data_IF_511185495229
#
_entry.id   IF_511185495229
#
_cell.length_a   1.000
_cell.length_b   1.000
_cell.length_c   1.000
_cell.angle_alpha   90.00
_cell.angle_beta   90.00
_cell.angle_gamma   90.00
#
_symmetry.space_group_name_H-M   'P 1'
#
loop_
_entity.id
_entity.type
_entity.pdbx_description
1 polymer ?
#
# COMPACT_ATOMS: atom_id res chain seq x y z
N UNK A 1 -4.91 -7.99 -36.49
CA UNK A 1 -5.69 -7.67 -35.39
C UNK A 1 -5.43 -6.51 -34.63
N UNK A 2 -3.92 -5.61 -34.38
CA UNK A 2 -3.72 -4.86 -34.06
C UNK A 2 -3.99 -3.65 -34.52
N UNK A 3 -4.10 -3.77 -35.82
CA UNK A 3 -4.84 -2.11 -36.21
C UNK A 3 -6.50 -1.65 -35.87
N UNK A 4 -7.41 -3.06 -36.53
CA UNK A 4 -8.91 -3.24 -35.93
C UNK A 4 -8.69 -2.66 -34.80
N UNK A 5 -7.91 -3.31 -33.44
CA UNK A 5 -7.90 -3.30 -32.13
C UNK A 5 -7.96 -1.76 -31.67
N UNK A 6 -7.09 -0.92 -32.58
CA UNK A 6 -6.39 0.28 -32.15
C UNK A 6 -7.63 1.23 -33.03
N UNK A 7 -7.95 1.02 -33.89
CA UNK A 7 -9.47 1.89 -34.70
C UNK A 7 -10.34 1.91 -33.70
N UNK A 8 -10.66 0.51 -33.01
CA UNK A 8 -12.16 0.09 -31.93
C UNK A 8 -11.72 1.14 -30.92
N UNK A 9 -10.71 0.82 -30.49
CA UNK A 9 -10.56 1.50 -29.31
C UNK A 9 -10.47 3.17 -29.43
N UNK A 10 -10.11 3.86 -30.64
CA UNK A 10 -10.22 5.01 -30.87
C UNK A 10 -11.84 5.64 -31.12
N UNK A 11 -12.49 4.87 -31.51
CA UNK A 11 -13.84 5.42 -31.58
C UNK A 11 -14.59 4.87 -30.78
N UNK A 12 -14.47 3.75 -29.54
CA UNK A 12 -14.61 3.85 -28.86
C UNK A 12 -14.73 5.22 -27.30
N UNK A 13 -13.70 5.61 -27.51
CA UNK A 13 -13.06 6.68 -26.76
C UNK A 13 -13.87 8.07 -27.87
N UNK A 14 -13.50 8.03 -28.37
CA UNK A 14 -14.74 8.91 -28.90
C UNK A 14 -15.79 9.54 -28.81
N UNK A 15 -16.45 8.25 -28.69
CA UNK A 15 -17.58 7.90 -28.41
C UNK A 15 -18.52 8.33 -26.72
N UNK A 16 -17.43 8.20 -25.87
CA UNK A 16 -17.32 8.13 -24.69
C UNK A 16 -16.91 9.37 -24.47
N UNK A 17 -16.28 9.98 -25.54
CA UNK A 17 -16.02 11.71 -24.88
C UNK A 17 -17.13 12.43 -25.13
N UNK A 18 -17.66 11.93 -26.88
CA UNK A 18 -18.47 13.06 -27.21
C UNK A 18 -20.22 12.81 -26.03
N UNK A 19 -20.50 11.47 -25.62
CA UNK A 19 -21.28 11.33 -24.68
C UNK A 19 -21.07 12.54 -23.41
N UNK A 20 -20.20 12.02 -22.81
CA UNK A 20 -19.59 13.09 -21.82
C UNK A 20 -19.72 14.77 -22.16
N UNK A 21 -19.08 14.99 -23.72
CA UNK A 21 -19.01 16.28 -23.78
C UNK A 21 -21.06 16.88 -23.91
N UNK A 22 -21.93 16.14 -24.58
CA UNK A 22 -22.69 16.50 -24.70
C UNK A 22 -23.82 16.61 -23.36
N UNK A 23 -23.14 15.89 -22.31
CA UNK A 23 -23.99 15.79 -20.92
C UNK A 23 -23.95 17.22 -20.16
N UNK A 24 -22.44 17.31 -20.48
CA UNK A 24 -21.46 18.40 -19.62
C UNK A 24 -22.13 19.91 -20.90
N UNK A 25 -22.34 19.87 -21.53
CA UNK A 25 -22.79 21.33 -22.44
C UNK A 25 -24.02 21.32 -22.16
N UNK A 26 -25.20 20.56 -21.87
CA UNK A 26 -26.77 20.72 -21.78
C UNK A 26 -26.17 21.23 -20.05
N UNK A 27 -25.77 20.20 -19.37
CA UNK A 27 -25.79 20.93 -17.92
C UNK A 27 -25.25 22.00 -17.63
N UNK A 28 -24.47 22.73 -18.68
CA UNK A 28 -23.82 24.30 -18.70
C UNK A 28 -25.01 25.43 -18.91
N UNK A 29 -25.77 24.89 -20.10
CA UNK A 29 -26.74 25.64 -20.21
C UNK A 29 -27.81 25.32 -19.51
N UNK A 30 -28.53 24.19 -18.74
CA UNK A 30 -29.58 24.47 -17.72
C UNK A 30 -29.11 25.44 -16.84
N UNK A 31 -27.87 25.28 -16.31
CA UNK A 31 -27.36 25.93 -14.96
C UNK A 31 -27.53 27.49 -15.24
N UNK A 32 -27.09 28.14 -16.60
CA UNK A 32 -26.83 29.25 -16.82
C UNK A 32 -28.44 30.07 -16.39
N UNK A 33 -29.42 29.17 -17.28
CA UNK A 33 -30.32 29.13 -17.21
C UNK A 33 -31.35 29.84 -15.90
N UNK A 34 -30.93 28.64 -15.15
CA UNK A 34 -31.80 29.27 -13.91
C UNK A 34 -30.58 29.93 -12.60
N UNK A 35 -29.92 30.61 -13.20
CA UNK A 35 -28.96 31.52 -12.31
C UNK A 35 -28.14 30.86 -11.33
N UNK A 36 -27.40 29.30 -11.53
CA UNK A 36 -26.63 28.57 -10.58
C UNK A 36 -25.15 28.56 -11.22
N UNK A 37 -24.90 28.59 -12.34
CA UNK A 37 -23.65 28.10 -12.80
C UNK A 37 -22.98 28.64 -11.92
N UNK A 38 -22.49 29.42 -11.12
CA UNK A 38 -21.57 29.48 -9.94
C UNK A 38 -21.36 28.19 -8.86
N UNK A 39 -22.78 27.88 -8.52
CA UNK A 39 -22.77 26.84 -8.11
C UNK A 39 -22.05 25.45 -8.64
N UNK A 40 -22.87 25.48 -9.60
CA UNK A 40 -22.07 23.81 -10.79
C UNK A 40 -21.03 24.35 -10.81
N UNK A 41 -19.96 25.39 -11.06
CA UNK A 41 -18.99 25.49 -11.40
C UNK A 41 -18.42 24.98 -10.13
N UNK A 42 -18.44 25.51 -8.94
CA UNK A 42 -17.84 25.17 -7.32
C UNK A 42 -18.02 23.84 -7.61
N UNK A 43 -18.62 23.24 -7.83
CA UNK A 43 -19.11 21.63 -7.58
C UNK A 43 -18.21 20.73 -8.50
N UNK A 44 -18.11 21.34 -9.83
CA UNK A 44 -17.08 20.41 -10.54
C UNK A 44 -15.95 20.58 -10.38
N UNK A 45 -15.30 21.74 -9.81
CA UNK A 45 -14.02 21.96 -9.57
C UNK A 45 -13.50 21.30 -8.11
N UNK A 46 -14.72 20.86 -7.32
CA UNK A 46 -14.30 20.46 -6.22
C UNK A 46 -14.52 18.69 -6.04
N UNK A 47 -15.19 18.76 -6.59
CA UNK A 47 -15.21 17.20 -7.58
C UNK A 47 -14.04 16.51 -7.99
N UNK A 48 -13.38 17.38 -9.25
CA UNK A 48 -12.32 16.80 -9.78
C UNK A 48 -10.89 17.28 -8.85
N UNK A 49 -11.12 18.05 -8.44
CA UNK A 49 -9.67 19.02 -7.26
C UNK A 49 -9.67 17.46 -6.50
N UNK A 50 -10.87 16.97 -5.68
CA UNK A 50 -10.39 15.99 -4.99
C UNK A 50 -10.40 14.74 -5.40
N UNK A 51 -10.74 14.67 -6.83
CA UNK A 51 -10.28 13.14 -7.17
C UNK A 51 -9.13 13.28 -7.62
N UNK A 52 -8.44 14.31 -8.29
CA UNK A 52 -6.87 14.36 -8.65
C UNK A 52 -6.13 14.24 -7.43
N UNK A 53 -6.43 14.68 -5.78
CA UNK A 53 -5.46 14.91 -5.15
C UNK A 53 -5.86 13.47 -4.54
N UNK A 54 -7.07 12.83 -3.87
CA UNK A 54 -7.21 11.67 -3.22
C UNK A 54 -6.61 10.30 -4.25
N UNK A 55 -6.93 10.40 -5.43
CA UNK A 55 -6.05 9.49 -6.72
C UNK A 55 -4.17 9.39 -6.44
N UNK A 56 -4.05 10.48 -6.31
CA UNK A 56 -2.22 10.90 -6.65
C UNK A 56 -1.32 10.45 -5.23
N UNK A 57 -2.70 11.17 -3.78
CA UNK A 57 -1.91 10.40 -2.55
C UNK A 57 -2.07 9.12 -2.60
N UNK A 58 -3.33 8.36 -2.99
CA UNK A 58 -3.52 6.70 -2.82
C UNK A 58 -2.44 6.33 -4.12
N UNK A 59 -2.36 6.83 -4.70
CA UNK A 59 -1.10 5.68 -5.82
C UNK A 59 0.21 6.10 -5.39
N UNK A 60 0.18 7.41 -4.89
CA UNK A 60 1.84 7.99 -4.86
C UNK A 60 2.18 6.62 -2.96
N UNK A 61 1.25 6.94 -2.31
CA UNK A 61 1.34 5.96 -1.33
C UNK A 61 1.55 4.49 -1.23
N UNK A 62 0.52 3.52 -2.15
CA UNK A 62 0.84 2.13 -2.45
C UNK A 62 1.88 2.45 -3.40
N UNK A 63 1.99 2.90 -4.81
CA UNK A 63 3.50 2.67 -5.44
C UNK A 63 4.60 2.72 -4.61
N UNK A 64 4.70 3.45 -3.59
CA UNK A 64 5.78 3.53 -2.87
C UNK A 64 6.34 2.84 -1.91
N UNK A 65 5.07 2.12 -0.97
CA UNK A 65 5.26 1.04 0.12
C UNK A 65 5.66 -0.68 -1.01
N UNK A 66 4.60 -0.83 -2.21
CA UNK A 66 5.34 -2.14 -3.11
C UNK A 66 6.14 -1.50 -3.96
N UNK A 67 6.98 -0.46 -3.68
CA UNK A 67 8.70 -0.09 -4.85
C UNK A 67 9.51 -0.79 -3.22
N UNK A 68 9.12 0.29 -2.57
CA UNK A 68 9.99 -0.05 -1.05
C UNK A 68 10.25 -1.92 -0.73
N UNK A 69 8.96 -1.84 -0.93
CA UNK A 69 8.62 -3.97 -0.77
C UNK A 69 9.64 -4.33 -1.72
N UNK A 70 9.58 -4.13 -2.84
CA UNK A 70 11.08 -4.75 -3.99
C UNK A 70 12.24 -4.74 -3.57
N UNK A 71 12.73 -3.45 -2.81
CA UNK A 71 13.84 -2.88 -2.29
C UNK A 71 14.17 -4.09 -1.14
N UNK A 72 13.60 -4.24 -0.76
CA UNK A 72 13.94 -4.99 0.26
C UNK A 72 13.86 -6.43 0.41
N UNK A 73 13.46 -7.10 -1.00
CA UNK A 73 13.03 -8.57 -0.69
C UNK A 73 14.12 -9.65 -0.78
N UNK A 74 14.08 -10.57 -0.27
CA UNK A 74 15.52 -11.53 -0.05
C UNK A 74 15.93 -11.73 -1.60
N UNK A 75 17.42 -11.43 -1.99
CA UNK A 75 17.97 -12.13 -3.48
C UNK A 75 17.56 -13.31 -3.88
N UNK A 76 17.17 -13.39 -5.19
CA UNK A 76 16.62 -14.45 -6.00
C UNK A 76 17.56 -15.44 -5.50
N UNK A 77 18.83 -15.58 -5.84
CA UNK A 77 20.05 -16.36 -6.16
C UNK A 77 21.04 -16.11 -4.71
N UNK A 78 21.81 -16.92 -4.12
CA UNK A 78 22.51 -16.83 -3.10
C UNK A 78 23.97 -16.65 -3.92
N UNK A 79 24.10 -17.07 -5.25
CA UNK A 79 25.06 -17.37 -6.21
C UNK A 79 25.28 -15.20 -6.73
N UNK A 80 24.48 -15.16 -6.90
CA UNK A 80 24.25 -13.79 -7.00
C UNK A 80 25.06 -12.21 -6.17
N UNK A 81 24.83 -12.75 -5.27
CA UNK A 81 25.48 -11.91 -3.78
C UNK A 81 27.38 -13.02 -3.77
N UNK A 82 27.71 -13.82 -4.13
CA UNK A 82 28.82 -14.47 -4.61
C UNK A 82 29.32 -13.67 -5.96
N UNK A 83 28.62 -13.71 -6.86
CA UNK A 83 29.07 -13.34 -7.86
C UNK A 83 29.53 -11.55 -7.80
N UNK A 84 28.90 -10.66 -6.95
CA UNK A 84 28.75 -9.10 -6.76
C UNK A 84 30.42 -9.13 -5.76
N UNK A 85 30.05 -9.82 -4.40
CA UNK A 85 31.33 -9.96 -3.82
C UNK A 85 32.33 -10.61 -4.57
N UNK A 86 32.35 -11.32 -5.16
CA UNK A 86 33.69 -11.81 -5.86
C UNK A 86 34.17 -10.48 -7.17
N UNK A 87 33.13 -9.98 -7.63
CA UNK A 87 33.34 -8.76 -8.74
C UNK A 87 33.60 -7.40 -7.67
N UNK A 88 33.76 -7.39 -6.56
CA UNK A 88 34.14 -6.08 -5.32
C UNK A 88 35.54 -6.78 -5.22
N UNK A 89 36.03 -8.03 -4.80
CA UNK A 89 37.47 -8.38 -5.13
C UNK A 89 37.72 -8.58 -6.30
N UNK A 90 37.68 -8.48 -7.19
CA UNK A 90 38.03 -8.52 -8.66
C UNK A 90 39.05 -7.14 -9.22
N UNK A 91 38.32 -5.81 -8.19
CA UNK A 91 38.02 -4.57 -8.73
C UNK A 91 39.58 -3.70 -7.37
N UNK A 92 39.52 -4.75 -6.30
CA UNK A 92 40.76 -4.31 -5.60
C UNK A 92 42.14 -4.84 -6.30
N UNK A 93 42.68 -3.93 -7.30
CA UNK A 93 43.63 -3.85 -8.04
C UNK A 93 44.80 -4.24 -7.16
N UNK A 94 45.35 -5.76 -7.04
CA UNK A 94 46.65 -5.86 -6.76
C UNK A 94 47.91 -5.24 -6.85
N UNK A 95 48.41 -4.17 -7.27
CA UNK A 95 49.28 -3.30 -7.55
C UNK A 95 49.03 -2.26 -6.21
N UNK A 96 47.67 -2.04 -5.42
CA UNK A 96 47.86 -1.17 -4.43
C UNK A 96 48.07 -2.09 -2.31
N UNK A 97 48.51 -3.61 -3.11
CA UNK A 97 48.60 -4.49 -1.74
C UNK A 97 50.42 -4.63 -2.09
N UNK A 98 51.15 -3.35 -2.04
CA UNK A 98 53.10 -3.17 -1.83
C UNK A 98 52.71 -2.90 -0.05
N UNK A 99 52.64 -3.67 0.29
CA UNK A 99 53.36 -3.97 1.90
C UNK A 99 54.56 -2.99 1.52
N UNK A 100 54.85 -1.64 2.70
CA UNK A 100 56.23 -1.14 2.48
C UNK A 100 56.18 -1.83 4.18
N UNK A 101 57.25 -2.37 4.11
CA UNK A 101 57.96 -3.20 5.19
C UNK A 101 59.21 -1.62 5.90
N UNK A 102 58.86 -0.59 5.83
CA UNK A 102 59.39 0.36 6.86
C UNK A 102 58.20 0.98 7.66
N UNK A 103 56.96 0.82 7.90
CA UNK A 103 55.97 1.35 8.63
C UNK A 103 55.61 0.09 9.65
N UNK A 104 57.14 -0.93 9.68
CA UNK A 104 56.63 -1.59 10.97
C UNK A 104 57.14 -0.98 12.56
N UNK A 105 57.60 0.13 12.76
CA UNK A 105 58.23 0.48 14.07
C UNK A 105 57.30 2.06 14.45
N UNK A 106 56.05 1.86 14.24
CA UNK A 106 55.44 2.90 14.91
C UNK A 106 54.11 2.32 15.50
N UNK A 107 53.67 2.69 17.39
CA UNK A 107 52.95 2.59 17.57
C UNK A 107 51.45 1.98 16.99
N UNK A 108 50.69 1.33 16.68
CA UNK A 108 49.47 1.11 16.02
C UNK A 108 48.40 2.23 16.70
N UNK A 109 47.34 2.48 15.56
CA UNK A 109 46.51 2.73 15.48
C UNK A 109 45.42 2.80 16.59
N UNK A 110 45.41 1.58 17.52
CA UNK A 110 44.63 1.20 18.85
C UNK A 110 45.09 1.86 19.76
N UNK A 111 45.75 2.90 19.89
CA UNK A 111 45.43 3.77 21.46
C UNK A 111 44.28 4.70 21.27
N UNK A 112 43.86 5.18 19.89
CA UNK A 112 42.62 5.93 20.31
C UNK A 112 41.06 5.39 20.65
N UNK A 113 41.08 4.61 20.70
CA UNK A 113 39.80 4.08 21.73
C UNK A 113 39.71 3.79 22.76
N UNK A 114 39.28 4.08 23.90
CA UNK A 114 39.20 3.99 25.15
C UNK A 114 38.48 2.75 25.72
N UNK A 115 39.24 1.68 25.69
CA UNK A 115 38.54 0.64 25.94
C UNK A 115 38.57 -0.12 27.54
N UNK A 116 37.56 -0.03 27.98
CA UNK A 116 37.76 -0.34 29.42
C UNK A 116 38.49 -1.45 30.21
N UNK A 117 39.15 -1.75 31.14
CA UNK A 117 40.26 -2.56 31.81
C UNK A 117 39.55 -4.25 31.35
N UNK A 118 38.44 -4.37 31.42
CA UNK A 118 37.88 -5.28 31.66
C UNK A 118 37.13 -6.45 30.35
N UNK A 119 37.46 -5.54 29.25
CA UNK A 119 36.90 -6.32 28.07
C UNK A 119 38.49 -7.36 27.54
N UNK A 120 37.47 -8.22 27.14
CA UNK A 120 38.04 -9.28 26.82
C UNK A 120 39.16 -9.05 25.46
N UNK A 121 39.08 -7.50 24.72
CA UNK A 121 40.21 -7.12 24.20
C UNK A 121 41.67 -7.13 24.65
N UNK A 122 41.72 -6.60 25.66
CA UNK A 122 43.20 -6.85 26.53
C UNK A 122 44.03 -7.76 26.56
N UNK A 123 43.77 -8.47 26.07
CA UNK A 123 44.43 -9.79 25.82
C UNK A 123 45.41 -10.37 24.53
N UNK A 124 44.84 -9.07 23.68
CA UNK A 124 45.44 -8.91 22.40
C UNK A 124 46.34 -8.09 22.53
N UNK A 125 47.54 -7.04 23.48
CA UNK A 125 47.78 -6.00 23.87
C UNK A 125 49.63 -6.70 23.79
N UNK A 126 49.36 -8.07 23.93
CA UNK A 126 50.63 -9.13 24.46
C UNK A 126 50.65 -10.03 23.31
N UNK A 127 50.52 -9.99 22.22
CA UNK A 127 50.33 -10.98 21.18
C UNK A 127 51.54 -11.15 20.87
N UNK A 128 52.35 -12.25 20.46
CA UNK A 128 53.46 -12.17 19.90
C UNK A 128 53.13 -12.52 18.13
N UNK A 129 53.96 -11.33 17.63
CA UNK A 129 53.42 -11.15 15.75
C UNK A 129 54.26 -11.86 15.15
N UNK A 130 55.21 -13.02 15.88
CA UNK A 130 55.85 -13.95 15.24
C UNK A 130 55.07 -15.38 14.45
N UNK A 131 53.62 -14.95 14.90
CA UNK A 131 52.81 -16.25 14.20
C UNK A 131 51.44 -15.82 12.98
N UNK A 132 51.75 -15.28 12.42
CA UNK A 132 51.23 -14.41 11.19
C UNK A 132 50.99 -15.37 10.30
N UNK A 133 51.65 -16.20 9.79
CA UNK A 133 51.82 -17.52 9.20
C UNK A 133 50.82 -18.64 9.63
N UNK A 134 50.36 -18.81 10.68
CA UNK A 134 49.98 -19.70 11.40
C UNK A 134 48.06 -19.07 12.02
N UNK A 135 48.13 -18.23 11.42
CA UNK A 135 46.40 -17.35 11.68
C UNK A 135 45.43 -18.61 11.64
N UNK A 136 44.53 -18.59 11.93
CA UNK A 136 43.10 -19.73 11.73
C UNK A 136 42.39 -18.97 10.77
N UNK A 137 42.72 -18.46 9.92
CA UNK A 137 41.92 -18.04 8.85
C UNK A 137 40.89 -19.27 8.47
N UNK A 138 41.83 -20.12 8.52
CA UNK A 138 40.45 -21.78 8.54
C UNK A 138 39.43 -21.92 9.45
N UNK A 139 39.62 -20.98 10.76
CA UNK A 139 38.93 -21.65 11.56
C UNK A 139 37.79 -20.05 11.46
N UNK A 140 37.97 -19.13 11.32
CA UNK A 140 36.73 -18.24 10.86
C UNK A 140 36.79 -18.65 9.14
N UNK A 141 37.01 -18.88 8.36
CA UNK A 141 36.14 -19.35 7.34
C UNK A 141 35.36 -20.37 7.43
N UNK A 142 35.72 -21.24 8.91
CA UNK A 142 34.69 -22.40 9.55
C UNK A 142 33.64 -22.24 10.47
N UNK A 143 33.70 -20.62 10.79
CA UNK A 143 32.46 -20.49 11.46
C UNK A 143 31.45 -20.01 10.46
N UNK A 144 30.97 -20.84 10.16
CA UNK A 144 29.43 -20.67 9.31
C UNK A 144 28.66 -19.72 10.52
N UNK A 145 28.66 -18.72 10.26
CA UNK A 145 27.73 -18.01 11.61
C UNK A 145 25.96 -18.57 10.75
N UNK A 146 25.59 -19.60 11.14
CA UNK A 146 24.60 -20.17 10.71
C UNK A 146 23.49 -19.44 12.06
N UNK A 147 23.10 -18.48 12.02
CA UNK A 147 22.05 -18.61 12.82
C UNK A 147 20.97 -18.70 11.99
N UNK A 148 20.41 -20.20 13.04
CA UNK A 148 19.31 -21.34 12.55
C UNK A 148 18.04 -19.81 12.81
N UNK A 149 17.95 -19.28 11.54
CA UNK A 149 16.47 -18.28 11.48
C UNK A 149 15.76 -19.72 11.33
N UNK A 150 14.67 -19.58 12.24
CA UNK A 150 13.47 -20.45 11.87
C UNK A 150 12.73 -20.20 10.79
N UNK A 151 12.89 -21.35 9.91
CA UNK A 151 12.39 -21.25 8.58
C UNK A 151 10.80 -21.58 8.67
N UNK A 152 10.09 -20.37 8.28
CA UNK A 152 8.41 -20.93 8.21
C UNK A 152 8.09 -22.34 6.76
N UNK A 153 8.21 -23.13 7.04
CA UNK A 153 8.04 -24.80 6.69
C UNK A 153 6.49 -24.24 5.49
N UNK A 154 6.50 -24.84 4.28
CA UNK A 154 5.60 -24.81 3.18
C UNK A 154 4.17 -24.90 3.82
N UNK A 155 3.70 -25.85 4.84
CA UNK A 155 2.73 -26.38 5.49
C UNK A 155 1.56 -24.90 6.01
N UNK A 156 2.70 -24.00 6.37
CA UNK A 156 1.75 -22.75 6.84
C UNK A 156 1.77 -21.64 6.04
N UNK A 157 3.18 -21.62 4.96
CA UNK A 157 3.13 -20.17 4.25
C UNK A 157 2.03 -20.44 3.29
N UNK A 158 1.78 -21.58 2.95
CA UNK A 158 0.82 -21.70 1.55
C UNK A 158 -0.84 -20.96 2.25
N UNK A 159 -1.04 -21.72 3.25
CA UNK A 159 -2.39 -20.97 3.59
C UNK A 159 -2.74 -19.45 4.17
N UNK A 160 -0.90 -19.72 4.32
CA UNK A 160 -1.38 -17.79 5.21
C UNK A 160 -1.32 -16.61 3.36
N UNK A 161 -0.40 -16.99 2.66
CA UNK A 161 -0.31 -16.47 1.34
C UNK A 161 -1.42 -16.53 0.69
N UNK A 162 -2.17 -17.52 0.70
CA UNK A 162 -3.64 -17.79 0.41
C UNK A 162 -4.41 -16.83 1.27
N UNK A 163 -4.76 -16.91 1.91
CA UNK A 163 -5.36 -16.19 3.13
C UNK A 163 -5.44 -14.34 3.09
N UNK A 164 -3.85 -14.14 2.53
CA UNK A 164 -3.62 -13.18 2.09
C UNK A 164 -3.89 -12.39 0.61
N UNK A 165 -4.31 -13.62 0.04
CA UNK A 165 -4.96 -13.07 -1.69
C UNK A 165 -5.83 -12.55 -1.22
N UNK A 166 -6.61 -13.74 -0.88
CA UNK A 166 -8.25 -13.86 -0.42
C UNK A 166 -8.90 -12.68 -0.32
N UNK A 167 -8.05 -12.08 0.95
CA UNK A 167 -8.21 -10.70 1.94
C UNK A 167 -7.99 -9.34 0.13
N UNK A 168 -6.83 -9.59 -0.07
CA UNK A 168 -6.83 -8.24 -1.27
C UNK A 168 -7.76 -8.56 -2.21
N UNK A 169 -8.46 -9.93 -2.29
CA UNK A 169 -9.91 -10.23 -3.63
C UNK A 169 -10.93 -9.51 -3.13
N UNK A 170 -10.93 -9.70 -1.25
CA UNK A 170 -12.57 -9.48 -0.78
C UNK A 170 -12.41 -7.63 -0.91
N UNK A 171 -11.27 -7.36 -0.56
CA UNK A 171 -11.13 -5.91 -0.51
C UNK A 171 -11.15 -4.87 -1.74
N UNK A 172 -10.66 -5.83 -2.69
CA UNK A 172 -10.95 -4.91 -3.78
C UNK A 172 -12.24 -5.09 -4.33
N UNK A 173 -13.10 -5.82 -4.34
CA UNK A 173 -14.49 -6.36 -4.47
C UNK A 173 -15.17 -5.35 -3.78
N UNK A 174 -14.87 -5.30 -2.48
CA UNK A 174 -15.84 -4.49 -1.37
C UNK A 174 -15.68 -2.87 -1.87
N UNK A 175 -14.57 -2.37 -2.39
CA UNK A 175 -14.14 -0.95 -2.83
C UNK A 175 -14.98 -0.80 -4.77
N UNK A 176 -14.82 -1.55 -5.35
CA UNK A 176 -14.99 -2.14 -6.36
C UNK A 176 -16.89 -1.90 -6.81
N UNK A 177 -17.60 -2.63 -5.75
CA UNK A 177 -18.85 -2.60 -5.30
C UNK A 177 -19.55 -1.05 -4.84
N UNK A 178 -18.74 -0.74 -3.81
CA UNK A 178 -18.97 0.77 -3.70
C UNK A 178 -18.85 1.40 -4.66
N UNK A 179 -17.62 1.97 -4.95
CA UNK A 179 -17.47 2.83 -6.47
C UNK A 179 -18.48 2.50 -7.57
N UNK A 180 -18.98 1.34 -7.72
CA UNK A 180 -20.33 1.00 -8.72
C UNK A 180 -21.50 1.36 -7.77
N UNK A 181 -22.20 1.55 -6.91
CA UNK A 181 -23.16 2.01 -6.13
C UNK A 181 -22.48 3.44 -6.15
N UNK A 182 -22.60 3.95 -5.80
CA UNK A 182 -21.65 5.38 -6.07
C UNK A 182 -22.17 5.46 -7.41
N UNK A 183 -21.43 4.97 -8.52
CA UNK A 183 -21.46 5.36 -10.27
C UNK A 183 -22.75 5.26 -10.13
N UNK A 184 -23.38 4.27 -10.09
CA UNK A 184 -24.98 3.98 -10.13
C UNK A 184 -25.97 4.79 -10.11
N UNK A 185 -25.86 5.14 -8.56
CA UNK A 185 -26.95 6.14 -8.07
C UNK A 185 -26.83 7.58 -8.89
N UNK A 186 -25.46 8.29 -8.88
CA UNK A 186 -25.03 9.81 -10.07
C UNK A 186 -25.85 9.20 -11.51
N UNK A 187 -25.27 8.39 -11.59
CA UNK A 187 -26.48 8.05 -13.48
C UNK A 187 -27.85 8.28 -13.35
N UNK A 188 -28.21 7.34 -12.25
CA UNK A 188 -29.78 7.45 -11.53
C UNK A 188 -30.42 8.85 -11.45
N UNK A 189 -29.66 9.14 -10.85
CA UNK A 189 -30.21 10.46 -10.31
C UNK A 189 -29.44 12.08 -11.67
N UNK A 190 -28.83 11.46 -12.90
CA UNK A 190 -28.44 12.48 -13.99
C UNK A 190 -30.27 11.95 -14.74
N UNK A 191 -30.43 11.07 -14.47
CA UNK A 191 -31.79 10.16 -15.09
C UNK A 191 -33.04 11.06 -14.49
N UNK A 192 -33.28 11.38 -13.18
CA UNK A 192 -34.56 11.20 -12.25
C UNK A 192 -34.39 12.88 -11.41
N UNK A 193 -35.42 13.43 -12.40
CA UNK A 193 -35.52 14.87 -12.16
C UNK A 193 -35.24 15.31 -10.40
N UNK A 194 -34.47 15.79 -10.23
CA UNK A 194 -34.01 16.97 -9.42
C UNK A 194 -34.52 16.76 -7.50
N UNK A 195 -35.00 15.64 -6.86
CA UNK A 195 -35.70 15.31 -5.75
C UNK A 195 -34.46 14.28 -5.48
N UNK A 196 -34.04 14.32 -4.46
CA UNK A 196 -33.44 13.69 -3.24
C UNK A 196 -31.59 14.02 -3.53
N UNK A 197 -31.13 14.97 -2.30
CA UNK A 197 -29.79 15.61 -2.70
C UNK A 197 -29.32 14.28 -1.29
N UNK A 198 -29.82 13.60 -1.37
CA UNK A 198 -28.94 12.41 -0.09
C UNK A 198 -28.04 11.22 -0.91
N UNK A 199 -26.97 12.29 -0.34
CA UNK A 199 -25.55 11.00 -0.73
C UNK A 199 -25.86 10.07 0.03
N UNK A 200 -25.37 8.81 -0.64
CA UNK A 200 -25.63 7.40 -0.14
C UNK A 200 -25.11 7.24 1.18
N UNK A 201 -25.52 6.58 2.12
CA UNK A 201 -24.21 6.46 3.45
C UNK A 201 -22.88 5.74 3.30
N UNK A 202 -22.05 5.70 3.88
CA UNK A 202 -20.11 5.41 3.04
C UNK A 202 -20.42 4.09 3.77
N UNK A 203 -20.04 2.92 3.60
CA UNK A 203 -20.23 1.42 4.32
C UNK A 203 -18.80 2.02 4.93
N UNK A 204 -18.81 0.85 6.29
CA UNK A 204 -17.40 1.47 6.93
C UNK A 204 -16.45 0.10 6.39
N UNK A 205 -15.01 0.34 6.00
CA UNK A 205 -13.73 -0.47 5.52
C UNK A 205 -13.60 -1.36 6.60
N UNK A 206 -13.58 -1.14 8.08
CA UNK A 206 -13.34 -2.60 9.26
C UNK A 206 -14.29 -2.77 9.62
N UNK A 207 -16.13 -2.27 9.62
CA UNK A 207 -17.04 -3.21 9.85
C UNK A 207 -16.71 -4.76 9.55
N UNK A 208 -17.03 -5.48 10.34
CA UNK A 208 -17.27 -6.99 10.21
C UNK A 208 -18.23 -7.21 10.16
N UNK A 209 -19.38 -6.40 10.49
CA UNK A 209 -21.14 -6.23 9.58
C UNK A 209 -20.87 -5.56 8.24
N UNK A 210 -20.50 -4.83 8.07
CA UNK A 210 -19.99 -4.56 6.28
C UNK A 210 -19.70 -5.61 5.26
N UNK A 211 -18.45 -5.94 6.10
CA UNK A 211 -18.36 -7.41 5.56
C UNK A 211 -19.49 -8.52 5.34
N UNK A 212 -20.26 -8.86 6.09
CA UNK A 212 -20.99 -9.93 5.90
C UNK A 212 -21.90 -9.63 5.00
N UNK A 213 -22.71 -8.28 5.06
CA UNK A 213 -23.23 -8.15 4.19
C UNK A 213 -22.75 -8.27 2.44
N UNK A 214 -21.82 -8.01 2.03
CA UNK A 214 -21.22 -8.14 0.70
C UNK A 214 -21.91 -9.49 0.25
N UNK A 215 -21.74 -10.68 1.21
CA UNK A 215 -22.41 -11.94 0.76
C UNK A 215 -23.53 -12.62 0.75
N UNK A 216 -24.03 -12.56 2.58
CA UNK A 216 -25.06 -12.70 3.17
C UNK A 216 -26.70 -11.52 2.05
N UNK A 217 -26.12 -10.61 1.92
CA UNK A 217 -27.99 -9.82 1.70
C UNK A 217 -27.28 -9.97 -0.44
N UNK A 218 -27.00 -10.75 -0.97
CA UNK A 218 -26.74 -11.23 -2.24
C UNK A 218 -27.61 -12.41 -2.78
N UNK A 219 -28.46 -12.36 -4.41
CA UNK A 219 -28.92 -13.35 -4.88
C UNK A 219 -27.83 -14.54 -5.12
N UNK A 220 -28.65 -15.34 -5.73
CA UNK A 220 -27.34 -17.03 -5.06
C UNK A 220 -26.33 -16.60 -6.77
N UNK A 221 -27.19 -16.06 -7.66
CA UNK A 221 -25.91 -16.07 -9.38
C UNK A 221 -25.31 -14.60 -9.16
N UNK A 222 -25.24 -13.36 -8.38
CA UNK A 222 -24.20 -12.11 -7.84
C UNK A 222 -23.58 -13.11 -6.67
N UNK A 223 -23.29 -13.87 -6.10
CA UNK A 223 -22.57 -14.89 -5.35
C UNK A 223 -21.51 -15.75 -5.58
N UNK A 224 -21.70 -15.97 -6.95
CA UNK A 224 -21.25 -17.08 -7.78
C UNK A 224 -20.11 -16.46 -8.39
N UNK A 225 -20.80 -15.34 -9.40
CA UNK A 225 -19.76 -14.26 -9.63
C UNK A 225 -18.68 -13.31 -8.80
N UNK A 226 -19.12 -13.29 -7.94
CA UNK A 226 -18.20 -12.65 -6.87
C UNK A 226 -16.86 -13.62 -6.35
N UNK A 227 -16.90 -14.47 -6.31
CA UNK A 227 -16.32 -15.67 -5.84
C UNK A 227 -15.51 -15.75 -6.86
N UNK A 228 -15.95 -16.01 -7.85
CA UNK A 228 -15.29 -16.18 -9.04
C UNK A 228 -14.51 -15.19 -9.31
N UNK A 229 -14.68 -14.11 -9.67
CA UNK A 229 -14.00 -12.44 -9.11
C UNK A 229 -12.96 -12.88 -7.87
N UNK A 230 -12.83 -13.04 -6.79
CA UNK A 230 -12.05 -13.80 -6.30
C UNK A 230 -10.81 -14.28 -6.48
N UNK A 231 -11.90 -15.43 -6.70
CA UNK A 231 -11.13 -17.27 -6.96
C UNK A 231 -9.78 -16.26 -8.32
N UNK A 232 -9.59 -15.42 -9.18
CA UNK A 232 -9.28 -15.49 -10.37
C UNK A 232 -8.27 -13.81 -9.93
N UNK A 233 -8.26 -13.33 -8.99
CA UNK A 233 -7.36 -12.24 -8.39
C UNK A 233 -6.58 -12.82 -7.31
N UNK A 234 -7.35 -14.10 -6.82
CA UNK A 234 -6.19 -14.73 -6.11
C UNK A 234 -5.30 -15.94 -6.92
N UNK A 235 -5.37 -16.25 -8.16
CA UNK A 235 -4.78 -17.30 -8.71
C UNK A 235 -3.81 -15.98 -9.43
N UNK A 236 -4.03 -15.00 -10.19
CA UNK A 236 -3.26 -14.18 -10.80
C UNK A 236 -2.37 -13.57 -9.65
N UNK A 237 -2.60 -13.70 -8.12
CA UNK A 237 -1.56 -12.61 -7.09
C UNK A 237 -0.35 -14.04 -6.87
N UNK A 238 -0.83 -15.21 -7.32
CA UNK A 238 -0.42 -16.70 -6.88
C UNK A 238 0.91 -16.76 -7.90
N UNK A 239 0.17 -16.36 -9.52
CA UNK A 239 1.53 -16.48 -10.51
C UNK A 239 2.14 -14.99 -9.89
N UNK A 240 1.83 -13.87 -10.05
CA UNK A 240 2.65 -13.22 -10.24
C UNK A 240 2.59 -11.77 -9.37
N UNK A 241 2.50 -11.55 -7.91
CA UNK A 241 1.90 -10.95 -6.93
C UNK A 241 2.49 -9.43 -7.52
N UNK A 242 3.36 -9.06 -7.49
CA UNK A 242 4.01 -7.75 -8.12
C UNK A 242 3.22 -6.74 -8.88
N UNK A 243 3.17 -7.76 -10.18
CA UNK A 243 2.37 -7.33 -11.25
C UNK A 243 1.18 -6.84 -10.66
N UNK A 244 0.33 -7.88 -10.18
CA UNK A 244 -0.77 -7.92 -9.98
C UNK A 244 -1.52 -6.62 -8.95
N UNK A 245 -0.90 -7.00 -7.44
CA UNK A 245 -0.65 -6.06 -6.99
C UNK A 245 -0.50 -4.48 -7.20
N UNK A 246 0.04 -3.90 -7.84
CA UNK A 246 0.43 -2.78 -8.81
C UNK A 246 -0.87 -2.41 -9.66
N UNK A 247 -1.60 -3.51 -10.04
CA UNK A 247 -2.40 -3.26 -10.84
C UNK A 247 -3.89 -3.15 -9.91
N UNK A 248 -4.02 -3.79 -9.43
CA UNK A 248 -5.21 -3.25 -8.12
C UNK A 248 -4.37 -2.31 -7.19
N UNK A 249 -3.74 -1.87 -7.06
CA UNK A 249 -3.44 -0.39 -6.12
C UNK A 249 -3.85 0.75 -7.20
N UNK A 250 -3.96 0.48 -8.65
CA UNK A 250 -4.13 1.42 -9.57
C UNK A 250 -5.82 1.91 -9.59
N UNK A 251 -6.34 0.50 -9.60
CA UNK A 251 -7.79 0.27 -9.81
C UNK A 251 -8.39 0.88 -8.06
N UNK A 252 -8.03 0.48 -7.34
CA UNK A 252 -8.03 0.88 -6.23
C UNK A 252 -8.11 2.66 -5.74
N UNK A 253 -6.92 2.67 -6.15
CA UNK A 253 -6.87 4.30 -6.12
C UNK A 253 -7.58 4.68 -6.68
N UNK A 254 -8.22 4.36 -8.03
CA UNK A 254 -9.31 5.42 -8.82
C UNK A 254 -10.36 4.94 -8.00
N UNK A 255 -10.91 3.67 -7.17
CA UNK A 255 -12.06 3.46 -6.77
C UNK A 255 -12.11 4.68 -5.57
N UNK A 256 -11.13 4.90 -4.65
CA UNK A 256 -11.58 5.95 -3.69
C UNK A 256 -11.59 7.36 -4.33
N UNK A 257 -10.63 7.63 -4.91
CA UNK A 257 -10.67 8.84 -5.95
C UNK A 257 -12.36 9.17 -6.46
N UNK A 258 -12.97 8.26 -7.17
CA UNK A 258 -14.07 8.73 -7.68
C UNK A 258 -15.32 8.61 -6.49
N UNK A 259 -14.78 7.48 -5.53
CA UNK A 259 -16.24 7.22 -4.20
C UNK A 259 -16.21 9.06 -3.67
N UNK A 260 -14.73 9.58 -3.66
CA UNK A 260 -14.33 10.42 -2.65
C UNK A 260 -14.85 11.89 -3.64
N UNK A 261 -14.96 11.85 -4.52
CA UNK A 261 -15.27 13.23 -5.09
C UNK A 261 -16.69 13.31 -5.40
N UNK A 262 -17.37 11.83 -5.61
CA UNK A 262 -18.92 12.20 -5.20
C UNK A 262 -19.47 12.69 -4.22
N UNK A 263 -18.44 12.82 -2.97
CA UNK A 263 -18.97 13.32 -1.40
C UNK A 263 -18.57 14.87 -1.06
N UNK A 264 -18.27 15.06 -2.45
CA UNK A 264 -17.72 16.64 -2.34
C UNK A 264 -18.94 17.53 -1.40
N UNK A 265 -20.14 17.14 -1.58
CA UNK A 265 -21.25 17.89 -0.31
C UNK A 265 -20.49 18.46 0.78
N UNK A 266 -20.17 16.54 1.75
CA UNK A 266 -19.82 16.77 3.17
C UNK A 266 -18.59 17.63 3.19
N UNK A 267 -17.12 17.45 2.74
CA UNK A 267 -16.44 18.22 2.32
C UNK A 267 -16.37 20.01 2.75
N UNK A 268 -17.22 20.25 1.41
CA UNK A 268 -17.95 22.06 1.80
C UNK A 268 -18.69 22.13 2.56
N UNK A 269 -19.57 21.36 3.45
CA UNK A 269 -20.35 21.19 4.41
C UNK A 269 -19.02 21.50 5.62
N UNK A 270 -17.89 20.72 5.64
CA UNK A 270 -17.14 20.98 7.04
C UNK A 270 -16.13 21.94 6.99
N UNK A 271 -16.24 22.44 5.56
CA UNK A 271 -15.48 24.08 5.54
C UNK A 271 -16.28 24.91 5.44
N UNK A 272 -17.33 25.36 5.27
CA UNK A 272 -18.39 26.81 5.41
C UNK A 272 -19.72 25.57 6.48
N UNK A 273 -19.09 25.56 7.61
CA UNK A 273 -20.35 24.79 8.82
C UNK A 273 -21.02 26.14 8.95
N UNK A 274 -22.32 25.95 9.78
CA UNK A 274 -23.29 26.77 10.24
C UNK A 274 -23.58 25.94 11.73
N UNK A 275 -23.79 27.03 12.18
CA UNK A 275 -23.43 26.44 13.93
C UNK A 275 -25.07 27.07 14.59
N UNK A 276 -25.29 25.91 15.15
CA UNK A 276 -26.86 25.58 15.76
C UNK A 276 -27.10 26.46 17.12
N UNK A 277 -25.57 27.40 17.70
CA UNK A 277 -25.66 27.71 19.00
C UNK A 277 -26.35 26.89 20.26
N UNK A 278 -26.35 25.70 19.88
CA UNK A 278 -27.24 24.56 20.73
C UNK A 278 -26.22 23.49 21.22
N UNK A 279 -25.44 23.34 22.45
CA UNK A 279 -24.99 22.09 22.73
C UNK A 279 -25.31 21.44 23.18
N UNK A 280 -25.22 19.74 22.89
CA UNK A 280 -25.58 18.70 23.46
C UNK A 280 -24.91 18.34 24.69
N UNK A 281 -25.46 17.72 25.26
CA UNK A 281 -25.24 17.19 27.17
C UNK A 281 -24.21 16.75 27.43
N UNK A 282 -23.55 16.42 26.78
CA UNK A 282 -22.31 14.27 26.94
C UNK A 282 -21.05 14.76 26.37
N UNK A 283 -20.98 15.90 25.61
CA UNK A 283 -18.99 16.14 25.39
C UNK A 283 -19.38 18.01 25.23
N UNK A 284 -20.26 18.30 25.53
CA UNK A 284 -20.63 20.11 25.67
C UNK A 284 -20.62 20.06 24.12
N UNK A 285 -20.26 19.90 22.81
CA UNK A 285 -20.14 20.00 21.52
C UNK A 285 -21.31 20.98 20.78
N UNK A 286 -21.10 22.02 20.03
CA UNK A 286 -22.24 22.47 19.33
C UNK A 286 -22.92 21.14 18.35
N UNK A 287 -24.05 21.03 17.75
CA UNK A 287 -24.88 20.52 17.15
C UNK A 287 -24.26 20.12 16.01
N UNK A 288 -23.65 21.33 15.02
CA UNK A 288 -23.10 21.42 13.93
C UNK A 288 -22.01 20.41 13.90
N UNK A 289 -21.49 20.42 15.17
CA UNK A 289 -19.60 19.20 14.62
C UNK A 289 -20.08 17.99 14.63
N UNK A 290 -21.77 17.78 14.62
CA UNK A 290 -22.21 16.40 14.66
C UNK A 290 -22.78 16.42 13.17
N UNK A 291 -23.17 17.31 12.66
CA UNK A 291 -23.78 17.58 11.55
C UNK A 291 -22.97 17.20 10.18
N UNK A 292 -21.76 18.32 10.36
CA UNK A 292 -20.99 18.95 9.34
C UNK A 292 -19.43 18.17 9.44
N UNK A 293 -18.83 17.81 10.66
CA UNK A 293 -17.49 17.01 11.19
C UNK A 293 -17.54 16.13 11.22
N UNK A 294 -18.89 15.09 12.18
CA UNK A 294 -18.78 13.69 11.49
C UNK A 294 -18.67 12.75 10.38
N UNK A 295 -19.46 13.39 9.62
CA UNK A 295 -19.64 12.95 7.53
C UNK A 295 -18.49 13.04 7.36
N UNK A 296 -17.21 13.95 7.62
CA UNK A 296 -16.31 14.17 7.13
C UNK A 296 -15.21 13.02 7.44
N UNK A 297 -15.24 12.73 8.92
CA UNK A 297 -14.13 11.67 9.41
C UNK A 297 -14.77 10.17 9.22
N UNK A 298 -15.36 9.84 8.93
CA UNK A 298 -15.97 9.01 8.25
C UNK A 298 -15.82 8.72 6.82
N UNK A 299 -15.16 9.91 6.22
CA UNK A 299 -14.97 9.86 4.60
C UNK A 299 -13.18 9.65 4.96
N UNK A 300 -12.52 10.03 6.14
CA UNK A 300 -11.37 9.64 6.21
C UNK A 300 -11.37 8.49 6.66
N UNK A 301 -12.36 7.90 7.60
CA UNK A 301 -11.52 6.83 7.97
C UNK A 301 -12.26 5.40 6.91
N UNK A 302 -12.85 5.39 5.66
CA UNK A 302 -13.40 5.14 4.17
C UNK A 302 -12.31 5.06 3.90
N UNK A 303 -11.80 6.06 3.52
CA UNK A 303 -10.64 6.22 2.74
C UNK A 303 -9.03 5.64 2.85
N UNK A 304 -8.40 5.81 3.94
CA UNK A 304 -7.40 5.55 4.98
C UNK A 304 -7.76 4.10 5.70
N UNK A 305 -8.61 3.54 6.29
CA UNK A 305 -8.34 2.20 6.35
C UNK A 305 -8.60 1.43 5.35
N UNK A 306 -8.94 1.92 4.14
CA UNK A 306 -9.01 1.02 2.98
C UNK A 306 -7.49 1.11 2.27
N UNK A 307 -6.62 2.16 2.48
CA UNK A 307 -5.27 2.79 1.85
C UNK A 307 -4.39 1.80 2.90
N UNK A 308 -4.14 2.29 4.14
CA UNK A 308 -3.50 1.12 4.66
C UNK A 308 -3.80 -0.02 5.33
N UNK A 309 -4.77 -0.49 5.11
CA UNK A 309 -4.88 -2.21 5.12
C UNK A 309 -4.52 -3.08 3.62
N UNK A 310 -4.95 -2.47 2.95
CA UNK A 310 -4.47 -2.72 1.23
C UNK A 310 -3.32 -2.67 1.19
N UNK A 311 -2.02 -1.62 1.81
CA UNK A 311 -0.86 -1.63 2.01
C UNK A 311 -0.50 -2.56 2.64
N UNK A 312 -0.93 -2.33 3.93
CA UNK A 312 -0.40 -3.65 5.00
C UNK A 312 -0.07 -4.63 4.12
N UNK A 313 -1.52 -5.58 3.59
CA UNK A 313 -1.44 -6.89 3.18
C UNK A 313 -0.74 -6.90 1.81
N UNK A 314 -0.50 -6.04 1.32
CA UNK A 314 0.67 -6.07 -0.29
C UNK A 314 1.44 -6.33 0.34
N UNK A 315 2.36 -5.64 1.26
CA UNK A 315 3.67 -5.34 1.74
C UNK A 315 4.08 -7.33 2.43
N UNK A 316 3.05 -7.52 2.86
CA UNK A 316 2.96 -8.75 3.67
C UNK A 316 3.50 -10.13 2.67
N UNK A 317 1.83 -9.92 1.57
CA UNK A 317 1.93 -10.65 0.52
C UNK A 317 3.44 -10.33 -0.47
N UNK A 318 3.73 -9.84 -0.77
CA UNK A 318 5.52 -9.52 -1.39
C UNK A 318 6.38 -10.21 -1.00
N UNK A 319 6.65 -9.74 0.79
CA UNK A 319 7.27 -10.40 1.35
C UNK A 319 7.65 -11.83 1.75
N UNK A 320 6.22 -12.40 1.96
CA UNK A 320 6.39 -13.78 1.61
C UNK A 320 6.51 -14.89 0.44
N UNK A 321 5.85 -13.87 -0.61
CA UNK A 321 5.86 -14.57 -1.97
C UNK A 321 7.60 -14.07 -2.75
N UNK A 322 8.66 -13.60 -1.74
CA UNK A 322 9.75 -13.33 -1.89
C UNK A 322 10.85 -14.67 -2.19
N UNK A 323 11.82 -14.04 -2.90
CA UNK A 323 13.15 -14.89 -3.01
C UNK A 323 12.74 -16.70 -3.53
N UNK A 324 11.87 -16.89 -4.71
CA UNK A 324 10.85 -18.01 -4.43
C UNK A 324 10.67 -19.22 -3.51
N UNK A 325 9.93 -18.33 -2.35
CA UNK A 325 9.91 -19.06 -0.99
C UNK A 325 8.79 -20.09 -1.42
N UNK A 326 7.96 -19.27 -1.87
CA UNK A 326 6.86 -21.07 -2.38
C UNK A 326 7.41 -22.11 -3.39
N UNK A 327 7.75 -21.97 -3.78
CA UNK A 327 8.78 -22.88 -4.87
C UNK A 327 9.65 -23.88 -4.11
N UNK A 328 10.44 -22.93 -2.90
CA UNK A 328 11.44 -23.59 -2.30
C UNK A 328 10.58 -24.22 -1.06
N UNK A 329 9.12 -23.83 -0.86
CA UNK A 329 8.64 -24.65 0.66
C UNK A 329 9.09 -24.18 2.13
N UNK A 330 10.08 -22.79 2.12
CA UNK A 330 11.12 -22.69 2.60
C UNK A 330 10.57 -20.87 3.12
N UNK A 331 10.72 -20.21 3.92
CA UNK A 331 10.99 -18.65 4.39
C UNK A 331 11.48 -18.54 4.77
N UNK A 332 12.88 -17.45 4.85
CA UNK A 332 13.57 -17.48 5.43
C UNK A 332 13.49 -16.14 6.81
N UNK A 333 12.72 -15.96 7.27
CA UNK A 333 11.91 -15.00 8.02
C UNK A 333 12.07 -13.30 7.41
N UNK A 334 11.68 -13.08 8.39
CA UNK A 334 12.07 -11.43 7.96
C UNK A 334 13.25 -10.60 7.81
N UNK A 335 13.89 -9.72 7.81
CA UNK A 335 15.04 -8.87 7.59
C UNK A 335 14.69 -8.02 8.63
N UNK A 336 15.61 -7.12 8.96
CA UNK A 336 14.95 -5.98 9.86
C UNK A 336 14.59 -5.04 9.22
N UNK A 337 14.55 -4.40 8.18
CA UNK A 337 13.97 -3.36 6.92
C UNK A 337 12.64 -3.98 6.77
N UNK A 338 12.43 -5.44 6.45
CA UNK A 338 11.42 -5.82 6.35
C UNK A 338 10.12 -5.51 7.69
N UNK A 339 10.91 -5.84 8.91
CA UNK A 339 10.15 -5.89 10.00
C UNK A 339 9.44 -3.93 10.20
N UNK A 340 10.73 -3.23 10.39
CA UNK A 340 10.25 -1.66 10.38
C UNK A 340 9.45 -1.37 9.18
N UNK A 341 9.38 -1.57 8.48
CA UNK A 341 8.44 -1.40 7.54
C UNK A 341 7.11 -2.02 7.56
N UNK A 342 6.81 -3.04 8.06
CA UNK A 342 5.71 -3.89 8.30
C UNK A 342 5.43 -3.11 10.10
N UNK A 343 5.61 -2.75 10.81
CA UNK A 343 5.85 -2.25 11.69
C UNK A 343 5.33 -0.54 11.63
N UNK A 344 6.07 0.03 10.60
CA UNK A 344 4.95 1.49 10.07
C UNK A 344 4.10 1.33 9.82
N UNK A 345 3.64 0.68 9.10
CA UNK A 345 2.30 -0.01 8.04
C UNK A 345 1.47 -0.33 8.93
N UNK A 346 1.62 -1.16 10.03
CA UNK A 346 0.89 -2.01 10.84
C UNK A 346 0.63 -1.24 11.91
N UNK A 347 1.74 -0.19 12.59
CA UNK A 347 1.10 1.05 13.34
C UNK A 347 0.34 2.27 12.75
N UNK A 348 0.41 2.28 11.55
CA UNK A 348 -0.68 2.88 10.78
C UNK A 348 -2.43 2.59 10.67
N UNK A 349 -2.20 1.17 10.31
CA UNK A 349 -3.42 0.79 10.76
C UNK A 349 -4.08 0.33 11.94
N UNK A 350 -3.23 0.07 13.06
CA UNK A 350 -3.30 0.35 14.40
C UNK A 350 -4.16 1.95 14.78
N UNK A 351 -3.55 3.16 14.10
CA UNK A 351 -4.03 4.34 14.63
C UNK A 351 -4.91 4.76 13.72
N UNK A 352 -5.64 4.38 12.77
CA UNK A 352 -6.92 4.41 11.92
C UNK A 352 -7.70 3.36 12.33
N UNK A 353 -7.55 2.31 12.93
CA UNK A 353 -8.32 1.23 13.73
C UNK A 353 -8.87 2.61 14.87
N UNK A 354 -7.77 2.39 16.14
CA UNK A 354 -8.30 4.01 16.87
C UNK A 354 -9.35 4.55 16.24
N UNK A 355 -8.76 5.22 15.49
CA UNK A 355 -9.53 6.47 14.81
C UNK A 355 -11.29 6.49 14.53
N UNK A 356 -11.62 4.93 14.40
CA UNK A 356 -12.80 4.44 13.88
C UNK A 356 -13.47 3.80 14.76
N UNK A 357 -12.93 4.39 16.00
CA UNK A 357 -13.85 4.36 17.31
C UNK A 357 -14.34 5.24 18.12
N UNK A 358 -13.41 6.35 17.64
CA UNK A 358 -13.54 8.17 17.77
C UNK A 358 -15.35 8.57 17.63
#
# INVERSE_FOLDING_TARGET
MTKLLRWVTGLLGLWIAWNLLSHLVAEILWFTEVDYLSAFVLRLQTQLSLWVIVFILSLGFLLTNLSLANQFKHPKNLADLEITWLKGFKTLDSSSLTLNQTQLNSPSPIVKLGVRPDSPLATLRDWPLATLSDWPLATLRDRKFSRKRPAFRLRSLLPFALALSLLVGVVLLYYGKTAFSVWDFHRKTLSATFLSEATPPLPSPLGWVSLGKLFLSESRSYLVWQLGMISAVMVGLMVNAQLWLRAIALALSFSWAMVISEQWGRILEYLYPTYFNTTEPLFGQDIGFYVFGVPLWQLLDFWLGGLFLFGLVAVWLIYLTSGNSLSDGKFPGFSQNQLRHLYGLGSAVSAITAFHYW
#
